data_IF_773548434829
#
_entry.id   IF_773548434829
#
_cell.length_a   1.000
_cell.length_b   1.000
_cell.length_c   1.000
_cell.angle_alpha   90.00
_cell.angle_beta   90.00
_cell.angle_gamma   90.00
#
_symmetry.space_group_name_H-M   'P 1'
#
loop_
_entity.id
_entity.type
_entity.pdbx_description
1 polymer ?
#
# COMPACT_ATOMS: atom_id res chain seq x y z
N UNK A 1 0.93 -3.94 23.60
CA UNK A 1 -0.08 -3.49 24.19
C UNK A 1 -1.20 -4.00 23.10
N UNK A 2 -2.32 -4.25 23.68
CA UNK A 2 -3.31 -4.88 23.25
C UNK A 2 -4.44 -4.19 22.89
N UNK A 3 -4.87 -4.24 21.95
CA UNK A 3 -6.23 -3.90 21.12
C UNK A 3 -7.33 -4.22 21.39
N UNK A 4 -8.53 -3.50 22.44
CA UNK A 4 -9.48 -3.71 22.54
C UNK A 4 -10.63 -4.34 21.65
N UNK A 5 -11.90 -4.46 21.35
CA UNK A 5 -13.05 -4.95 20.35
C UNK A 5 -13.13 -3.72 19.45
N UNK A 6 -13.24 -2.65 19.92
CA UNK A 6 -13.80 -1.46 18.68
C UNK A 6 -12.65 -0.87 18.23
N UNK A 7 -11.11 -0.99 19.07
CA UNK A 7 -9.75 -0.62 18.18
C UNK A 7 -9.72 -1.65 16.70
N UNK A 8 -9.43 -2.95 17.48
CA UNK A 8 -9.59 -3.88 16.23
C UNK A 8 -10.03 -3.27 15.24
N UNK A 9 -11.82 -3.13 15.43
CA UNK A 9 -13.18 -2.70 14.08
C UNK A 9 -11.96 -2.06 13.55
N UNK A 10 -11.93 -0.61 14.12
CA UNK A 10 -11.36 0.52 13.79
C UNK A 10 -10.19 -0.01 12.52
N UNK A 11 -8.96 -0.68 13.47
CA UNK A 11 -7.66 -1.29 12.37
C UNK A 11 -8.29 -1.51 11.39
N UNK A 12 -9.13 -2.84 11.25
CA UNK A 12 -9.21 -3.37 9.95
C UNK A 12 -10.09 -2.53 8.89
N UNK A 13 -10.87 -1.18 9.43
CA UNK A 13 -11.30 -0.59 8.70
C UNK A 13 -10.03 0.59 8.04
N UNK A 14 -9.47 0.69 8.65
CA UNK A 14 -8.09 1.67 7.93
C UNK A 14 -7.11 0.41 7.41
N UNK A 15 -7.03 -0.98 7.75
CA UNK A 15 -5.44 -1.47 7.21
C UNK A 15 -6.89 -1.49 5.87
N UNK A 16 -7.98 -2.02 5.39
CA UNK A 16 -8.26 -1.82 4.02
C UNK A 16 -8.09 -0.69 3.31
N UNK A 17 -8.37 0.77 3.96
CA UNK A 17 -8.03 1.84 3.22
C UNK A 17 -6.66 2.21 2.98
N UNK A 18 -6.09 1.22 3.96
CA UNK A 18 -4.43 1.78 3.57
C UNK A 18 -3.95 0.60 2.38
N UNK A 19 -4.48 -0.47 2.32
CA UNK A 19 -4.56 -1.43 1.03
C UNK A 19 -5.36 -0.98 -0.24
N UNK A 20 -5.89 -0.22 -0.58
CA UNK A 20 -6.45 0.29 -1.39
C UNK A 20 -5.86 1.20 -1.72
N UNK A 21 -5.47 2.47 -0.90
CA UNK A 21 -4.73 3.29 -1.99
C UNK A 21 -3.14 2.54 -2.09
N UNK A 22 -2.72 2.01 -1.26
CA UNK A 22 -0.98 1.27 -1.64
C UNK A 22 -1.82 0.44 -3.16
N UNK A 23 -2.46 -0.27 -3.35
CA UNK A 23 -3.02 -0.90 -4.27
C UNK A 23 -3.15 -0.25 -5.84
N UNK A 24 -3.92 1.32 -5.61
CA UNK A 24 -4.21 2.43 -6.40
C UNK A 24 -2.45 2.96 -7.13
N UNK A 25 -1.52 2.55 -5.78
CA UNK A 25 -0.33 3.40 -6.08
C UNK A 25 0.24 2.33 -7.32
N UNK A 26 0.22 1.24 -6.98
CA UNK A 26 1.28 0.01 -7.80
C UNK A 26 0.51 -0.37 -9.04
N UNK A 27 -1.18 0.26 -9.16
CA UNK A 27 -1.95 0.08 -10.24
C UNK A 27 -1.75 1.39 -11.08
N UNK A 28 -1.40 1.91 -10.92
CA UNK A 28 -1.01 3.33 -11.65
C UNK A 28 -0.32 3.46 -12.91
N UNK A 29 1.06 3.24 -13.08
CA UNK A 29 1.72 2.55 -14.02
C UNK A 29 1.01 1.96 -15.09
N UNK A 30 0.55 0.79 -14.88
CA UNK A 30 -0.35 -0.33 -15.50
C UNK A 30 -1.74 0.68 -15.91
N UNK A 31 -1.74 1.03 -15.59
CA UNK A 31 -3.06 2.42 -16.11
C UNK A 31 -2.71 2.91 -16.84
N UNK A 32 -1.72 3.77 -16.66
CA UNK A 32 -1.31 4.69 -17.85
C UNK A 32 -0.99 4.14 -19.10
N UNK A 33 -0.37 2.54 -19.00
CA UNK A 33 -0.06 1.74 -20.01
C UNK A 33 -1.15 1.49 -20.89
N UNK A 34 -2.41 1.43 -20.05
CA UNK A 34 -3.80 1.11 -21.02
C UNK A 34 -4.43 2.33 -21.50
N UNK A 35 -3.96 3.42 -20.66
CA UNK A 35 -4.31 5.04 -21.59
C UNK A 35 -3.90 4.97 -22.97
N UNK A 36 -2.49 4.88 -23.42
CA UNK A 36 -1.56 4.88 -24.45
C UNK A 36 -1.79 3.70 -24.94
N UNK A 37 -1.99 2.36 -24.84
CA UNK A 37 -2.89 1.41 -25.50
C UNK A 37 -3.83 1.87 -26.80
N UNK A 38 -5.06 2.69 -25.56
CA UNK A 38 -6.38 3.93 -25.78
C UNK A 38 -6.44 4.47 -26.72
N UNK A 39 -5.12 5.78 -27.05
CA UNK A 39 -4.38 6.37 -27.81
C UNK A 39 -3.58 5.83 -29.10
N UNK A 40 -3.90 4.63 -29.26
CA UNK A 40 -2.92 3.55 -30.70
C UNK A 40 -1.82 4.20 -30.78
N UNK A 41 -1.10 5.09 -29.30
CA UNK A 41 0.08 4.98 -29.11
C UNK A 41 1.09 4.03 -29.02
N UNK A 42 1.02 2.90 -28.27
CA UNK A 42 1.21 1.47 -27.94
C UNK A 42 0.68 0.41 -28.73
N UNK A 43 1.54 -0.48 -29.27
CA UNK A 43 1.11 -1.90 -29.34
C UNK A 43 0.05 -2.97 -28.45
N UNK A 44 -0.58 -3.48 -28.96
CA UNK A 44 -1.16 -4.44 -27.94
C UNK A 44 0.36 -5.69 -27.10
N UNK A 45 0.63 -5.94 -27.82
CA UNK A 45 1.87 -6.64 -27.65
C UNK A 45 2.87 -6.12 -25.92
N UNK A 46 2.88 -4.85 -26.26
CA UNK A 46 3.33 -4.28 -25.62
C UNK A 46 2.84 -4.25 -24.07
N UNK A 47 1.53 -3.50 -23.99
CA UNK A 47 0.35 -3.75 -22.55
C UNK A 47 0.47 -5.19 -22.24
N UNK A 48 0.17 -6.25 -22.92
CA UNK A 48 0.40 -7.36 -22.56
C UNK A 48 1.67 -7.78 -21.80
N UNK A 49 2.97 -7.24 -21.90
CA UNK A 49 4.31 -7.57 -21.72
C UNK A 49 4.05 -6.90 -20.29
N UNK A 50 3.23 -5.73 -20.12
CA UNK A 50 3.54 -4.77 -18.98
C UNK A 50 2.33 -5.49 -17.61
N UNK A 51 1.12 -6.25 -18.56
CA UNK A 51 0.38 -6.92 -17.94
C UNK A 51 0.80 -8.35 -16.94
N UNK A 52 1.60 -8.80 -17.54
CA UNK A 52 2.58 -9.84 -17.41
C UNK A 52 3.77 -9.67 -16.58
N UNK A 53 3.77 -8.22 -16.65
CA UNK A 53 5.25 -7.96 -15.36
C UNK A 53 4.18 -7.45 -13.95
N UNK A 54 3.74 -6.46 -14.38
CA UNK A 54 2.78 -6.23 -13.25
C UNK A 54 2.40 -7.84 -12.03
N UNK A 55 1.61 -8.59 -13.18
CA UNK A 55 1.06 -9.79 -12.15
C UNK A 55 2.31 -10.88 -11.95
N UNK A 56 3.53 -10.63 -12.16
CA UNK A 56 5.01 -11.72 -11.70
C UNK A 56 5.66 -10.87 -10.75
N UNK A 57 5.56 -9.77 -10.62
CA UNK A 57 6.27 -8.39 -9.70
C UNK A 57 5.32 -7.92 -8.78
N UNK A 58 5.05 -7.17 -9.20
CA UNK A 58 3.82 -6.01 -8.63
C UNK A 58 3.29 -6.47 -7.32
N UNK A 59 1.97 -7.25 -8.60
CA UNK A 59 0.49 -7.92 -7.43
C UNK A 59 1.53 -8.61 -6.45
N UNK A 60 2.92 -9.24 -6.73
CA UNK A 60 2.99 -10.63 -5.81
C UNK A 60 3.72 -9.93 -4.73
N UNK A 61 4.02 -8.50 -4.73
CA UNK A 61 4.90 -7.57 -3.70
C UNK A 61 4.04 -7.44 -3.12
N UNK A 62 3.09 -6.83 -3.23
CA UNK A 62 1.75 -6.26 -2.70
C UNK A 62 0.99 -6.99 -2.20
N UNK A 63 1.28 -8.31 -2.67
CA UNK A 63 0.35 -9.45 -2.06
C UNK A 63 0.80 -10.25 -0.67
N UNK A 64 2.41 -10.36 -0.80
CA UNK A 64 3.12 -11.01 -0.18
C UNK A 64 3.16 -9.98 1.52
N UNK A 65 3.57 -8.72 0.75
CA UNK A 65 3.42 -7.41 1.73
C UNK A 65 2.21 -7.90 2.98
N UNK A 66 0.87 -7.73 2.56
CA UNK A 66 -0.10 -8.06 3.32
C UNK A 66 -0.70 -9.13 3.54
N UNK A 67 -0.11 -10.39 3.73
CA UNK A 67 0.02 -11.61 4.17
C UNK A 67 0.84 -11.64 5.37
N UNK A 68 1.92 -10.65 5.30
CA UNK A 68 2.83 -10.83 6.69
C UNK A 68 2.64 -10.02 7.60
N UNK A 69 1.32 -9.11 7.18
CA UNK A 69 1.16 -8.52 8.36
C UNK A 69 -0.19 -8.13 8.81
N UNK A 70 -0.13 -8.01 10.63
CA UNK A 70 -1.58 -7.54 11.29
C UNK A 70 -2.24 -6.04 11.18
N UNK A 71 -3.60 -6.22 10.95
CA UNK A 71 -4.29 -4.77 11.12
C UNK A 71 -3.09 -3.16 11.89
N UNK A 72 -2.76 -3.31 13.03
CA UNK A 72 -2.11 -2.62 13.35
C UNK A 72 -0.77 -2.34 12.62
N UNK A 73 0.06 -3.29 12.05
CA UNK A 73 1.14 -3.56 11.33
C UNK A 73 0.90 -3.10 10.26
N UNK A 74 -0.36 -2.98 9.63
CA UNK A 74 -0.85 -1.94 8.25
C UNK A 74 -0.77 -0.84 8.54
N UNK A 75 -1.43 -0.37 9.37
CA UNK A 75 -1.70 0.82 9.88
C UNK A 75 -0.96 1.80 9.98
N UNK A 76 -0.32 1.48 10.74
CA UNK A 76 1.15 1.96 11.00
C UNK A 76 2.26 2.26 9.95
N UNK A 77 2.15 1.28 8.79
CA UNK A 77 2.98 1.42 7.51
C UNK A 77 2.02 2.66 6.92
N UNK A 78 0.81 2.26 6.68
CA UNK A 78 0.07 3.47 6.17
C UNK A 78 0.39 4.53 5.98
N UNK A 79 0.45 5.22 7.36
CA UNK A 79 0.64 6.09 7.94
C UNK A 79 2.52 6.59 7.99
N UNK A 80 3.21 6.02 8.00
CA UNK A 80 4.58 6.06 7.50
C UNK A 80 4.66 6.10 6.12
N UNK A 81 4.52 5.16 5.07
CA UNK A 81 4.38 5.70 3.82
C UNK A 81 3.04 6.48 3.53
N UNK A 82 2.70 7.34 3.93
CA UNK A 82 1.91 8.51 3.67
C UNK A 82 0.45 7.82 2.71
N UNK A 83 0.23 6.51 2.62
CA UNK A 83 -0.98 6.21 2.13
C UNK A 83 -2.32 6.59 2.84
N UNK A 84 -1.92 7.31 3.90
CA UNK A 84 -3.41 7.77 5.01
C UNK A 84 -2.71 8.90 5.80
N UNK A 85 -3.25 9.78 5.62
CA UNK A 85 -2.95 11.06 7.01
C UNK A 85 -2.77 10.41 8.41
N UNK A 86 -1.75 10.54 9.31
CA UNK A 86 -1.82 10.46 10.72
C UNK A 86 -2.63 10.67 11.62
N UNK A 87 -3.81 12.24 11.05
CA UNK A 87 -4.41 12.24 11.59
C UNK A 87 -6.41 11.10 11.65
N UNK A 88 -6.16 10.61 10.90
CA UNK A 88 -6.73 9.95 10.62
C UNK A 88 -7.17 9.05 11.35
N UNK A 89 -5.47 8.40 11.84
CA UNK A 89 -6.02 7.42 12.91
C UNK A 89 -6.42 7.93 14.60
N UNK A 90 -7.11 7.27 15.03
CA UNK A 90 -7.91 8.17 16.66
C UNK A 90 -6.47 7.66 17.40
N UNK A 91 -6.27 8.60 18.15
CA UNK A 91 -5.00 8.99 18.72
C UNK A 91 -4.58 7.75 20.14
N UNK A 92 -5.78 7.15 20.69
CA UNK A 92 -5.72 6.14 21.18
C UNK A 92 -5.31 4.53 20.93
N UNK A 93 -5.36 4.21 19.18
CA UNK A 93 -4.85 3.72 18.14
C UNK A 93 -2.95 4.18 17.93
N UNK A 94 -3.11 5.46 17.80
CA UNK A 94 -1.97 5.81 17.31
C UNK A 94 -0.56 5.79 18.32
N UNK A 95 -0.92 5.90 19.68
CA UNK A 95 0.03 5.85 20.96
C UNK A 95 0.32 4.10 20.92
N UNK A 96 -0.46 3.56 20.30
CA UNK A 96 0.12 2.34 20.66
C UNK A 96 0.44 1.42 19.45
N UNK A 97 0.44 2.20 18.31
CA UNK A 97 1.08 2.11 16.68
C UNK A 97 2.64 1.96 17.01
N UNK A 98 3.65 1.07 15.96
CA UNK A 98 5.23 1.33 16.19
C UNK A 98 5.63 2.20 14.62
N UNK A 99 5.02 3.23 14.21
CA UNK A 99 5.04 4.21 13.39
C UNK A 99 6.52 4.53 13.11
N UNK A 100 7.09 4.51 13.91
CA UNK A 100 8.64 5.15 13.74
C UNK A 100 9.35 4.06 13.42
N UNK A 101 9.10 2.81 13.36
CA UNK A 101 9.79 2.13 12.91
C UNK A 101 9.39 1.96 11.53
N UNK A 102 8.61 2.26 10.97
CA UNK A 102 8.04 1.54 9.83
C UNK A 102 8.35 3.09 8.80
N UNK A 103 8.20 4.59 9.43
CA UNK A 103 9.27 5.31 8.92
C UNK A 103 10.64 5.19 8.41
N UNK A 104 11.51 4.40 9.65
CA UNK A 104 12.87 4.32 9.19
C UNK A 104 12.74 3.47 8.11
N UNK A 105 11.89 2.39 8.14
CA UNK A 105 12.00 1.61 6.54
C UNK A 105 11.39 2.10 5.27
N UNK A 106 10.50 3.20 5.31
CA UNK A 106 10.42 3.65 4.37
C UNK A 106 11.77 4.58 3.84
N UNK A 107 12.50 5.27 4.95
CA UNK A 107 13.58 6.24 4.49
C UNK A 107 14.57 5.54 3.85
N UNK A 108 14.71 4.14 4.29
CA UNK A 108 15.69 3.22 3.62
C UNK A 108 15.48 2.57 2.15
N UNK A 109 13.79 2.97 2.05
CA UNK A 109 13.63 2.42 0.90
C UNK A 109 12.97 3.31 -0.14
N UNK A 110 13.10 4.95 0.43
CA UNK A 110 13.45 5.88 -0.67
C UNK A 110 14.91 6.27 -0.61
N UNK A 111 16.09 6.36 0.02
CA UNK A 111 17.19 5.93 0.17
C UNK A 111 18.53 5.23 -1.16
N UNK A 112 17.83 4.16 -1.20
CA UNK A 112 17.93 3.15 -2.49
C UNK A 112 17.61 3.88 -3.89
N UNK A 113 16.87 4.84 -4.20
CA UNK A 113 16.34 5.19 -5.57
C UNK A 113 17.35 6.73 -6.66
#
# INVERSE_FOLDING_TARGET
MEFNRSERKILRELADEVYEAEARQVLADLAASFAEWRKRKRPSSDLLADIHAFHQHDSRELWATYQGLDEAQVVARGVAFGFIPPKKVPREIAEKLNVEQWREIAQRRGSNV
#
